data_IF_628774363118
#
_entry.id   IF_628774363118
#
_cell.length_a   1.000
_cell.length_b   1.000
_cell.length_c   1.000
_cell.angle_alpha   90.00
_cell.angle_beta   90.00
_cell.angle_gamma   90.00
#
_symmetry.space_group_name_H-M   'P 1'
#
loop_
_entity.id
_entity.type
_entity.pdbx_description
1 polymer ?
#
# COMPACT_ATOMS: atom_id res chain seq x y z
N UNK A 1 -8.43 -12.15 10.94
CA UNK A 1 -9.10 -10.55 10.66
C UNK A 1 -7.27 -9.45 10.31
N UNK A 2 -7.21 -8.55 9.41
CA UNK A 2 -5.84 -8.31 8.95
C UNK A 2 -5.93 -6.74 8.97
N UNK A 3 -5.16 -5.98 9.65
CA UNK A 3 -5.06 -4.70 9.76
C UNK A 3 -4.19 -4.40 9.44
N UNK A 4 -3.75 -3.12 8.39
CA UNK A 4 -2.80 -2.05 7.87
C UNK A 4 -3.45 -0.69 8.65
N UNK A 5 -2.18 0.19 8.70
CA UNK A 5 -2.20 1.00 9.01
C UNK A 5 -1.73 2.24 7.62
N UNK A 6 -2.68 3.64 7.34
CA UNK A 6 -2.55 4.36 6.55
C UNK A 6 -2.81 5.64 7.37
N UNK A 7 -1.21 6.40 7.24
CA UNK A 7 -1.40 7.94 8.36
C UNK A 7 -2.14 9.34 7.65
N UNK A 8 -2.34 9.34 6.70
CA UNK A 8 -3.14 10.68 5.82
C UNK A 8 -3.59 10.15 4.70
N UNK A 9 -4.60 11.05 4.49
CA UNK A 9 -5.58 10.63 3.21
C UNK A 9 -5.12 10.78 2.31
N UNK A 10 -3.89 11.40 2.26
CA UNK A 10 -2.98 11.33 0.87
C UNK A 10 -2.23 10.51 0.14
N UNK A 11 -2.01 9.38 1.50
CA UNK A 11 -1.78 8.17 1.27
C UNK A 11 -2.00 7.07 -0.01
N UNK A 12 -1.32 6.88 -0.86
CA UNK A 12 -1.71 5.90 -1.89
C UNK A 12 -1.31 4.71 -1.48
N UNK A 13 -0.68 4.02 -0.22
CA UNK A 13 -0.28 2.90 0.09
C UNK A 13 -0.67 2.58 2.00
N UNK A 14 -0.69 1.84 2.29
CA UNK A 14 -0.66 1.41 3.46
C UNK A 14 0.38 0.14 4.00
N UNK A 15 0.61 -0.20 5.02
CA UNK A 15 1.56 -0.65 5.81
C UNK A 15 0.55 -1.77 6.85
N UNK A 16 0.80 -3.31 6.32
CA UNK A 16 0.64 -4.06 6.69
C UNK A 16 0.95 -4.50 8.43
N UNK A 17 0.48 -4.76 9.29
CA UNK A 17 1.21 -4.59 10.70
C UNK A 17 1.39 -6.87 10.80
N UNK A 18 0.99 -7.49 9.93
CA UNK A 18 1.40 -8.73 10.29
C UNK A 18 0.98 -9.59 8.63
N UNK A 19 1.90 -10.40 8.47
CA UNK A 19 1.90 -11.19 7.25
C UNK A 19 0.42 -11.43 7.30
N UNK A 20 0.54 -11.04 5.88
CA UNK A 20 -1.08 -10.89 5.18
C UNK A 20 -1.20 -11.78 3.70
N UNK A 21 -1.66 -13.03 3.84
CA UNK A 21 -1.89 -13.84 2.66
C UNK A 21 -2.60 -13.36 1.45
N UNK A 22 -2.88 -13.90 0.45
CA UNK A 22 -3.40 -13.01 -0.82
C UNK A 22 -4.99 -13.89 -0.69
N UNK A 23 -5.72 -12.54 -0.99
CA UNK A 23 -6.80 -12.83 -1.27
C UNK A 23 -7.53 -12.77 0.27
N UNK A 24 -6.64 -12.45 1.21
CA UNK A 24 -7.50 -11.62 2.51
C UNK A 24 -8.19 -10.63 2.65
N UNK A 25 -9.23 -9.99 3.33
CA UNK A 25 -9.52 -9.18 3.76
C UNK A 25 -8.95 -8.36 4.79
N UNK A 26 -8.44 -7.01 4.28
CA UNK A 26 -8.09 -5.91 5.13
C UNK A 26 -8.96 -4.99 5.67
N UNK A 27 -8.40 -4.79 6.67
CA UNK A 27 -9.05 -3.58 7.44
C UNK A 27 -7.99 -2.49 7.51
N UNK A 28 -8.37 -1.15 7.20
CA UNK A 28 -6.97 -0.28 7.03
C UNK A 28 -7.48 0.72 8.37
N UNK A 29 -7.07 1.22 8.96
CA UNK A 29 -7.16 2.21 10.00
C UNK A 29 -6.49 3.55 9.92
N UNK A 30 -7.33 4.08 9.64
CA UNK A 30 -7.03 5.69 9.50
C UNK A 30 -7.57 6.71 10.33
N UNK A 31 -6.96 8.07 10.24
CA UNK A 31 -7.74 8.97 11.06
C UNK A 31 -9.27 9.14 11.45
N UNK A 32 -10.32 8.64 10.59
CA UNK A 32 -11.37 9.02 10.32
C UNK A 32 -12.64 7.68 10.04
N UNK A 33 -11.92 6.76 9.76
CA UNK A 33 -12.74 5.69 8.94
C UNK A 33 -11.87 4.54 8.90
N UNK A 34 -12.84 3.31 9.41
CA UNK A 34 -12.05 1.95 8.72
C UNK A 34 -12.82 1.50 7.63
N UNK A 35 -11.56 1.43 6.39
CA UNK A 35 -11.98 0.87 5.44
C UNK A 35 -11.36 -0.76 4.76
N UNK A 36 -12.02 -1.79 4.14
CA UNK A 36 -11.83 -2.56 3.73
C UNK A 36 -11.20 -3.01 1.98
N UNK A 37 -10.82 -3.76 2.30
CA UNK A 37 -9.77 -4.01 1.27
C UNK A 37 -9.52 -5.46 0.88
N UNK A 38 -9.44 -5.88 -0.31
CA UNK A 38 -9.49 -7.35 -0.88
C UNK A 38 -7.58 -7.42 -1.36
N UNK A 39 -7.30 -7.83 -0.38
CA UNK A 39 -5.73 -7.90 -0.84
C UNK A 39 -5.26 -9.06 -1.86
N UNK A 40 -4.41 -8.84 -2.93
CA UNK A 40 -4.75 -9.23 -3.94
C UNK A 40 -3.19 -10.18 -3.96
N UNK A 41 -2.01 -10.03 -3.33
CA UNK A 41 -0.96 -10.75 -3.09
C UNK A 41 -0.95 -10.78 -1.67
N UNK A 42 0.31 -11.81 -1.49
CA UNK A 42 0.60 -12.26 -0.08
C UNK A 42 2.04 -11.07 0.06
N UNK A 43 1.10 -10.41 1.42
CA UNK A 43 2.40 -9.56 1.97
C UNK A 43 3.12 -9.41 3.15
N UNK A 44 4.39 -9.51 3.49
CA UNK A 44 5.36 -9.72 4.47
C UNK A 44 4.81 -8.67 5.07
N UNK A 45 5.18 -9.04 6.63
CA UNK A 45 5.14 -7.64 7.82
C UNK A 45 5.74 -6.51 7.65
N UNK A 46 4.98 -5.52 7.52
CA UNK A 46 5.62 -4.40 7.67
C UNK A 46 5.91 -3.43 6.00
N UNK A 47 5.26 -4.29 5.20
CA UNK A 47 5.66 -4.39 3.56
C UNK A 47 4.12 -3.09 3.21
N UNK A 48 3.82 -2.67 2.24
CA UNK A 48 3.14 -1.86 1.90
C UNK A 48 2.35 -2.67 0.83
N UNK A 49 1.30 -2.33 0.45
CA UNK A 49 -0.10 -2.38 -0.63
C UNK A 49 -0.97 -1.11 -0.71
N UNK A 50 -0.89 -1.36 -1.90
CA UNK A 50 -1.77 -0.03 -2.40
C UNK A 50 -2.88 -0.09 -2.37
N UNK A 51 -3.74 1.06 -1.75
CA UNK A 51 -4.87 1.54 -1.30
C UNK A 51 -6.13 2.46 -2.75
N UNK A 52 -5.36 1.79 -3.91
CA UNK A 52 -5.90 2.13 -4.93
C UNK A 52 -5.16 1.93 -6.34
N UNK A 53 -5.63 2.24 -7.67
CA UNK A 53 -5.03 1.61 -8.65
C UNK A 53 -4.14 2.91 -8.99
N UNK A 54 -2.62 2.62 -9.05
CA UNK A 54 -1.74 3.16 -9.49
C UNK A 54 -1.01 3.13 -10.62
N UNK A 55 -0.69 4.35 -11.78
CA UNK A 55 -0.54 4.06 -12.82
C UNK A 55 1.01 4.06 -13.15
N UNK A 56 1.94 3.63 -14.13
CA UNK A 56 3.33 3.67 -14.08
C UNK A 56 3.78 5.00 -14.26
N UNK A 57 4.78 5.77 -13.47
CA UNK A 57 5.30 7.10 -13.55
C UNK A 57 4.69 7.50 -11.92
N UNK A 58 3.34 7.23 -11.56
CA UNK A 58 2.47 7.82 -10.73
C UNK A 58 3.71 7.94 -9.38
N UNK A 59 3.44 9.10 -8.51
CA UNK A 59 4.36 9.04 -6.59
C UNK A 59 3.43 8.55 -6.16
N UNK A 60 4.67 7.48 -5.13
CA UNK A 60 4.13 6.91 -4.27
C UNK A 60 4.12 7.27 -3.34
N UNK A 61 2.66 7.77 -2.25
CA UNK A 61 2.77 8.72 -1.01
C UNK A 61 2.56 7.69 0.36
N UNK A 62 3.74 8.12 1.22
CA UNK A 62 3.32 7.00 2.42
C UNK A 62 3.89 8.50 3.46
N UNK A 63 2.89 8.34 4.26
CA UNK A 63 3.07 9.55 5.52
C UNK A 63 2.52 10.52 5.26
N UNK A 64 2.10 10.91 3.96
CA UNK A 64 2.36 12.47 3.34
C UNK A 64 3.63 12.54 2.49
N UNK A 65 4.77 11.78 2.43
CA UNK A 65 6.04 12.01 1.64
C UNK A 65 5.67 11.09 0.79
N UNK A 66 6.49 11.80 -0.09
CA UNK A 66 6.49 10.88 -1.95
C UNK A 66 7.62 10.26 -1.37
N UNK A 67 7.85 9.10 -1.38
CA UNK A 67 9.37 7.75 -1.48
C UNK A 67 9.57 7.40 -2.67
N UNK A 68 8.84 7.64 -3.73
CA UNK A 68 9.13 6.66 -4.98
C UNK A 68 8.26 7.32 -5.97
N UNK A 69 8.47 6.15 -7.30
CA UNK A 69 7.33 6.27 -8.66
C UNK A 69 7.31 4.95 -8.87
N UNK A 70 6.21 4.75 -9.20
CA UNK A 70 5.88 3.63 -9.75
C UNK A 70 6.45 3.03 -10.96
N UNK A 71 6.96 1.82 -11.29
CA UNK A 71 7.72 1.34 -12.17
C UNK A 71 6.85 0.62 -13.23
N UNK A 72 5.99 0.09 -12.43
CA UNK A 72 4.94 -0.33 -13.65
C UNK A 72 3.46 -0.09 -12.55
N UNK A 73 1.97 -0.50 -13.61
CA UNK A 73 1.09 -0.49 -13.05
C UNK A 73 0.78 -1.34 -11.68
N UNK A 74 0.05 -0.43 -10.78
CA UNK A 74 0.00 -1.60 -9.60
C UNK A 74 -1.74 -1.34 -9.40
N UNK A 75 -2.07 -2.26 -9.22
CA UNK A 75 -3.54 -2.57 -8.99
C UNK A 75 -3.74 -2.25 -7.67
N UNK A 76 -4.98 -1.41 -7.28
CA UNK A 76 -5.62 -1.81 -5.70
C UNK A 76 -5.42 -3.27 -4.97
N UNK A 77 -4.81 -2.95 -3.48
CA UNK A 77 -4.93 -4.30 -2.84
C UNK A 77 -3.18 -5.35 -3.36
N UNK A 78 -2.33 -4.74 -4.16
CA UNK A 78 -1.62 -5.54 -4.47
C UNK A 78 -0.27 -4.74 -4.03
N UNK A 79 0.87 -6.24 -3.65
CA UNK A 79 2.34 -5.45 -2.61
C UNK A 79 3.01 -4.19 -3.94
N UNK A 80 3.36 -3.46 -2.65
CA UNK A 80 4.23 -2.49 -3.61
C UNK A 80 5.95 -2.34 -2.78
N UNK A 81 6.63 -3.00 -3.07
CA UNK A 81 7.60 -2.92 -2.82
C UNK A 81 8.96 -2.43 -4.14
N UNK A 82 10.31 -2.91 -3.76
CA UNK A 82 11.46 -2.89 -4.36
C UNK A 82 11.09 -3.12 -5.90
N UNK A 83 10.37 -4.12 -6.24
CA UNK A 83 9.61 -4.93 -7.64
C UNK A 83 8.91 -3.83 -8.56
N UNK A 84 8.31 -3.07 -7.90
CA UNK A 84 7.66 -1.95 -8.66
C UNK A 84 7.42 -0.48 -8.69
N UNK A 85 8.56 -0.64 -7.36
CA UNK A 85 8.93 1.30 -7.46
C UNK A 85 9.81 1.09 -7.17
N UNK A 86 10.27 2.85 -7.98
CA UNK A 86 12.08 3.24 -8.01
C UNK A 86 11.64 4.08 -6.98
N UNK A 87 12.79 4.21 -6.09
CA UNK A 87 13.07 5.53 -4.89
C UNK A 87 13.54 6.19 -5.35
N UNK A 88 13.23 7.76 -5.06
CA UNK A 88 13.45 8.56 -5.39
C UNK A 88 14.63 9.09 -3.95
N UNK A 89 14.64 8.83 -2.75
CA UNK A 89 15.38 9.10 -2.41
C UNK A 89 16.51 8.65 -2.05
N UNK A 90 17.92 9.07 -2.30
CA UNK A 90 19.16 9.23 -2.40
C UNK A 90 19.66 8.43 -0.91
#
# INVERSE_FOLDING_TARGET
MYTALMMRPEDNVAVVLQPTPAESSMIIVNQATLNEFLIVQSIDSYHKFSVKDIESGEEIIKYGEVIGIATAAITKGEHVHTHNVRSIRV
#
